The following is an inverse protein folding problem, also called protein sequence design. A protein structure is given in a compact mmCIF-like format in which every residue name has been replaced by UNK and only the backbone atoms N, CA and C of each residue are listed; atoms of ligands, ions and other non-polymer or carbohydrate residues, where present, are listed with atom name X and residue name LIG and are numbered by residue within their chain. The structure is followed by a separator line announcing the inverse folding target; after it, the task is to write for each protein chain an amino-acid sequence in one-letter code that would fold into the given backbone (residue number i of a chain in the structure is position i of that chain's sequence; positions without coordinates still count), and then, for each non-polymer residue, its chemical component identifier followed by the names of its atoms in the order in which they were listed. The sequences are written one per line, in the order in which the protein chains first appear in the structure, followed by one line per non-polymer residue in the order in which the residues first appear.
data_IF_857191733381
#
_entry.id   IF_857191733381
#
_cell.length_a   1.000
_cell.length_b   1.000
_cell.length_c   1.000
_cell.angle_alpha   90.00
_cell.angle_beta   90.00
_cell.angle_gamma   90.00
#
_symmetry.space_group_name_H-M   'P 1'
#
loop_
_entity.id
_entity.type
_entity.pdbx_description
1 polymer ?
#
# COMPACT_ATOMS: atom_id res chain seq x y z
N UNK A 1 4.10 -14.03 6.49
CA UNK A 1 2.96 -12.42 7.02
C UNK A 1 2.18 -12.29 5.86
N UNK A 2 0.97 -11.52 5.82
CA UNK A 2 -0.10 -11.79 4.74
C UNK A 2 0.38 -11.06 3.90
N UNK A 3 1.27 -10.21 3.30
CA UNK A 3 1.39 -9.66 2.02
C UNK A 3 2.28 -10.97 1.34
N UNK A 4 3.76 -11.78 1.98
CA UNK A 4 4.11 -12.44 1.39
C UNK A 4 3.65 -13.81 0.79
N UNK A 5 2.46 -13.65 0.43
CA UNK A 5 1.72 -14.69 0.05
C UNK A 5 0.97 -14.08 -1.14
N UNK A 6 0.86 -12.45 -1.73
CA UNK A 6 0.54 -11.97 -2.93
C UNK A 6 1.90 -12.08 -3.59
N UNK A 7 1.35 -12.24 -5.04
CA UNK A 7 2.60 -12.08 -5.95
C UNK A 7 1.89 -11.08 -6.73
N UNK A 8 2.98 -9.86 -6.90
CA UNK A 8 2.63 -8.87 -7.76
C UNK A 8 3.64 -8.48 -8.17
N UNK A 9 2.89 -8.64 -9.81
CA UNK A 9 3.94 -8.51 -11.23
C UNK A 9 4.27 -6.88 -11.18
N UNK A 10 5.50 -6.66 -11.40
CA UNK A 10 6.43 -5.40 -10.89
C UNK A 10 5.57 -3.97 -11.48
N UNK A 11 4.61 -4.31 -12.92
CA UNK A 11 4.36 -3.04 -13.45
C UNK A 11 2.57 -2.81 -13.18
N UNK A 12 2.17 -3.59 -12.01
CA UNK A 12 0.78 -3.29 -11.59
C UNK A 12 0.65 -2.52 -10.94
N UNK A 13 -0.94 -2.40 -10.38
CA UNK A 13 -1.43 -1.37 -9.47
C UNK A 13 -1.78 -1.71 -8.82
N UNK A 14 -1.72 -1.29 -7.19
CA UNK A 14 -2.18 -1.77 -6.00
C UNK A 14 -3.14 -0.75 -4.96
N UNK A 15 -4.34 -1.39 -5.15
CA UNK A 15 -5.16 0.04 -3.97
C UNK A 15 -5.60 -0.69 -3.09
N UNK A 16 -4.91 0.13 -1.54
CA UNK A 16 -5.72 -0.37 -0.35
C UNK A 16 -6.74 0.21 0.26
N UNK A 17 -8.02 -0.31 0.70
CA UNK A 17 -8.69 0.84 1.06
C UNK A 17 -9.09 0.63 2.85
N UNK A 18 -9.02 1.40 3.16
CA UNK A 18 -8.80 1.73 4.49
C UNK A 18 -7.65 1.07 5.17
N UNK A 19 -6.32 2.31 4.43
CA UNK A 19 -4.76 2.03 4.34
C UNK A 19 -4.26 1.83 5.75
N UNK A 20 -5.12 2.78 6.80
CA UNK A 20 -4.90 2.99 8.32
C UNK A 20 -3.16 3.75 7.99
N UNK A 21 -2.27 2.99 8.98
CA UNK A 21 -1.10 4.31 8.67
C UNK A 21 -0.23 3.81 7.44
N UNK A 22 -1.18 2.55 6.76
CA UNK A 22 0.47 2.70 5.38
C UNK A 22 0.97 1.13 5.29
N UNK A 23 0.84 0.62 6.01
CA UNK A 23 2.05 -0.49 5.92
C UNK A 23 1.99 -1.12 4.64
N UNK A 24 0.54 -1.67 4.30
CA UNK A 24 0.45 -2.97 3.26
C UNK A 24 0.85 -2.37 1.80
N UNK A 25 0.13 -0.91 1.60
CA UNK A 25 0.95 -0.11 0.56
C UNK A 25 2.34 0.31 0.16
N UNK A 26 2.81 0.69 1.48
CA UNK A 26 4.60 0.56 1.44
C UNK A 26 5.13 -1.17 1.01
N UNK A 27 4.47 -2.04 1.82
CA UNK A 27 4.91 -3.55 1.51
C UNK A 27 4.91 -4.07 0.13
N UNK A 28 3.65 -3.31 -0.67
CA UNK A 28 3.52 -3.75 -1.45
C UNK A 28 4.14 -2.99 -2.86
N UNK A 29 4.17 -1.33 -2.62
CA UNK A 29 5.22 -0.51 -3.35
C UNK A 29 6.71 -1.12 -3.54
N UNK A 30 7.35 -2.20 -2.43
CA UNK A 30 8.64 -2.53 -2.35
C UNK A 30 8.56 -4.14 -3.81
N UNK A 31 7.47 -3.91 -4.03
CA UNK A 31 7.24 -5.19 -5.05
C UNK A 31 7.03 -4.51 -6.43
N UNK A 32 6.40 -3.49 -6.22
CA UNK A 32 6.14 -3.08 -7.78
C UNK A 32 6.91 -2.01 -8.36
N UNK A 33 8.17 -2.92 -8.79
CA UNK A 33 9.31 -1.96 -9.18
C UNK A 33 9.07 -0.39 -10.59
N UNK A 34 8.36 -0.95 -10.97
CA UNK A 34 7.56 0.45 -12.07
C UNK A 34 6.25 0.28 -12.35
N UNK A 35 5.48 -0.04 -11.69
CA UNK A 35 3.80 -0.43 -10.91
C UNK A 35 4.32 0.68 -9.95
N UNK A 36 2.60 1.01 -9.67
CA UNK A 36 1.75 1.85 -8.56
C UNK A 36 1.34 1.45 -7.09
N UNK A 37 1.33 1.94 -5.97
CA UNK A 37 0.54 1.86 -5.01
C UNK A 37 0.00 3.02 -4.36
N UNK A 38 -1.68 2.71 -3.93
CA UNK A 38 -1.87 3.48 -3.48
C UNK A 38 -3.11 3.33 -2.43
N UNK A 39 -2.53 4.13 -1.28
CA UNK A 39 -3.48 3.95 -0.07
C UNK A 39 -4.80 5.04 -0.08
N UNK A 40 -6.07 4.52 0.26
CA UNK A 40 -7.05 5.21 0.72
C UNK A 40 -7.46 5.23 1.67
N UNK A 41 -7.91 6.73 3.02
CA UNK A 41 -8.41 6.35 3.63
C UNK A 41 -9.56 7.13 4.50
N UNK A 42 -10.48 7.19 5.06
CA UNK A 42 -11.16 8.00 5.72
C UNK A 42 -10.92 8.90 6.64
N UNK A 43 -10.04 8.61 7.53
CA UNK A 43 -9.73 9.11 8.82
C UNK A 43 -8.36 9.70 8.08
N UNK A 44 -8.57 11.56 7.48
CA UNK A 44 -7.65 12.22 7.89
C UNK A 44 -6.51 12.11 8.59
N UNK A 45 -6.59 11.41 9.96
CA UNK A 45 -5.47 11.25 10.92
C UNK A 45 -4.64 9.99 10.56
N UNK A 46 -5.58 9.04 9.72
CA UNK A 46 -4.50 7.75 9.42
C UNK A 46 -3.97 8.23 7.98
N UNK A 47 -4.53 9.01 7.34
CA UNK A 47 -3.36 9.89 6.24
C UNK A 47 -2.17 10.37 6.59
N UNK A 48 -2.13 10.85 7.93
CA UNK A 48 -0.98 12.13 8.50
C UNK A 48 -0.42 11.05 9.25
N UNK A 49 -0.28 9.77 9.41
CA UNK A 49 0.26 9.09 10.29
C UNK A 49 1.09 7.66 9.21
N UNK A 50 -0.12 7.71 8.01
CA UNK A 50 0.82 6.94 7.23
C UNK A 50 1.56 7.80 6.13
N UNK A 51 2.27 8.84 6.27
CA UNK A 51 2.70 10.11 5.28
C UNK A 51 4.29 10.40 6.65
N UNK A 52 3.72 10.30 7.91
CA UNK A 52 5.31 10.07 8.83
C UNK A 52 6.34 9.06 8.99
#
# INVERSE_FOLDING_TARGET
MAMSKLKLPERDSFLDVGCGTGWAVREAAKQLKSGKACGIDISPKMIENALA
#
